data_IF_113300887297
#
_entry.id   IF_113300887297
#
_cell.length_a   1.000
_cell.length_b   1.000
_cell.length_c   1.000
_cell.angle_alpha   90.00
_cell.angle_beta   90.00
_cell.angle_gamma   90.00
#
_symmetry.space_group_name_H-M   'P 1'
#
loop_
_entity.id
_entity.type
_entity.pdbx_description
1 polymer ?
#
# COMPACT_ATOMS: atom_id res chain seq x y z
N UNK A 1 -28.22 3.11 -13.63
CA UNK A 1 -27.13 2.57 -14.03
C UNK A 1 -26.81 1.18 -12.83
N UNK A 2 -26.10 0.31 -12.78
CA UNK A 2 -25.45 -0.39 -11.34
C UNK A 2 -23.84 0.26 -11.40
N UNK A 3 -24.00 0.44 -10.24
CA UNK A 3 -22.61 1.10 -9.79
C UNK A 3 -21.90 -0.33 -9.31
N UNK A 4 -20.35 -0.48 -9.65
CA UNK A 4 -19.34 -2.13 -9.74
C UNK A 4 -18.77 -1.17 -8.52
N UNK A 5 -18.76 -2.46 -7.05
CA UNK A 5 -17.40 -1.63 -6.73
C UNK A 5 -16.36 -2.74 -6.07
N UNK A 6 -15.49 -2.92 -6.10
CA UNK A 6 -14.22 -3.76 -6.07
C UNK A 6 -13.34 -2.64 -4.60
N UNK A 7 -12.87 -3.57 -3.97
CA UNK A 7 -11.57 -3.07 -2.93
C UNK A 7 -10.66 -4.28 -2.91
N UNK A 8 -9.86 -3.32 -2.52
CA UNK A 8 -8.30 -4.11 -2.68
C UNK A 8 -7.28 -3.71 -2.03
N UNK A 9 -6.54 -4.45 -0.10
CA UNK A 9 -6.02 -4.34 0.14
C UNK A 9 -4.51 -3.67 -0.06
N UNK A 10 -4.11 -2.75 0.18
CA UNK A 10 -2.40 -2.05 -0.10
C UNK A 10 -1.55 -3.62 -0.51
N UNK A 11 -1.44 -4.63 0.56
CA UNK A 11 -0.57 -5.45 0.06
C UNK A 11 -1.46 -6.44 -0.21
N UNK A 12 -2.09 -6.34 -0.82
CA UNK A 12 -3.24 -8.03 -1.35
C UNK A 12 -3.87 -8.45 -0.37
N UNK A 13 -3.19 -8.22 0.87
CA UNK A 13 -4.41 -9.12 2.10
C UNK A 13 -4.31 -8.06 3.04
N UNK A 14 -5.14 -7.60 4.47
CA UNK A 14 -5.25 -7.10 5.40
C UNK A 14 -3.97 -8.01 6.40
N UNK A 15 -3.07 -7.05 7.05
CA UNK A 15 -2.12 -7.36 7.82
C UNK A 15 -2.66 -6.92 9.00
N UNK A 16 -3.26 -7.65 10.21
CA UNK A 16 -3.94 -7.26 11.45
C UNK A 16 -2.71 -6.41 12.10
N UNK A 17 -2.93 -5.45 13.35
CA UNK A 17 -2.32 -4.84 13.91
C UNK A 17 -1.72 -3.68 13.52
N UNK A 18 -1.63 -3.27 12.11
CA UNK A 18 -1.06 -2.41 10.96
C UNK A 18 -2.63 -1.66 10.85
N UNK A 19 -1.90 -0.39 10.26
CA UNK A 19 -3.00 0.58 9.73
C UNK A 19 -2.74 0.25 7.87
N UNK A 20 -3.92 -0.46 7.46
CA UNK A 20 -3.55 -0.87 6.06
C UNK A 20 -5.09 0.34 5.12
N UNK A 21 -4.04 0.60 3.82
CA UNK A 21 -5.11 1.49 3.03
C UNK A 21 -5.80 0.25 2.06
N UNK A 22 -7.08 0.77 2.10
CA UNK A 22 -7.56 -0.34 1.56
C UNK A 22 -8.21 0.70 0.04
N UNK A 23 -7.88 0.39 -1.14
CA UNK A 23 -8.73 1.38 -2.28
C UNK A 23 -9.54 0.63 -2.85
N UNK A 24 -10.76 1.07 -2.58
CA UNK A 24 -11.83 1.65 -3.28
C UNK A 24 -11.93 1.74 -4.82
N UNK A 25 -12.60 0.98 -5.78
CA UNK A 25 -12.80 1.24 -6.71
C UNK A 25 -14.27 1.10 -7.54
N UNK A 26 -14.59 2.18 -7.96
CA UNK A 26 -15.92 2.18 -8.40
C UNK A 26 -16.41 2.41 -10.18
N UNK A 27 -17.07 1.47 -11.07
CA UNK A 27 -17.51 1.98 -12.47
C UNK A 27 -18.46 1.61 -12.86
N UNK A 28 -19.07 1.89 -13.90
CA UNK A 28 -19.89 1.19 -14.21
C UNK A 28 -19.78 0.04 -15.00
N UNK A 29 -20.49 -0.72 -15.47
CA UNK A 29 -20.36 -2.16 -16.47
C UNK A 29 -19.55 -2.06 -17.96
N UNK A 30 -19.74 -0.69 -18.34
CA UNK A 30 -19.24 -0.47 -19.53
C UNK A 30 -17.16 -0.10 -18.86
N UNK A 31 -16.76 -0.10 -18.12
CA UNK A 31 -15.55 -0.07 -17.53
C UNK A 31 -15.01 1.52 -17.19
N UNK A 32 -15.96 2.12 -17.53
CA UNK A 32 -15.84 3.87 -17.11
C UNK A 32 -16.11 4.17 -15.61
N UNK A 33 -15.13 5.01 -14.78
CA UNK A 33 -15.15 5.51 -13.56
C UNK A 33 -16.07 5.77 -13.34
N UNK A 34 -16.41 5.65 -12.20
CA UNK A 34 -17.92 6.24 -11.41
C UNK A 34 -17.28 7.42 -10.50
N UNK A 35 -17.92 8.61 -10.22
CA UNK A 35 -17.85 9.42 -8.99
C UNK A 35 -18.99 8.97 -7.96
N UNK A 36 -18.97 8.64 -7.11
CA UNK A 36 -19.53 7.82 -6.20
C UNK A 36 -19.40 8.24 -4.82
N UNK A 37 -20.66 8.61 -4.19
CA UNK A 37 -20.34 8.30 -2.39
C UNK A 37 -20.64 6.95 -2.21
N UNK A 38 -19.70 6.55 -1.35
CA UNK A 38 -19.66 5.21 -0.58
C UNK A 38 -19.76 5.06 0.80
N UNK A 39 -20.96 4.37 1.12
CA UNK A 39 -21.03 4.36 2.56
C UNK A 39 -20.11 2.31 3.12
N UNK A 40 -19.55 2.32 3.78
CA UNK A 40 -18.54 1.17 3.78
C UNK A 40 -18.82 0.81 5.48
N UNK A 41 -19.40 -0.44 5.47
CA UNK A 41 -19.48 -0.86 7.17
C UNK A 41 -18.40 -2.00 7.10
N UNK A 42 -17.51 -1.72 8.10
CA UNK A 42 -16.48 -2.58 8.54
C UNK A 42 -17.08 -3.31 9.83
N UNK A 43 -17.22 -4.67 10.31
CA UNK A 43 -18.27 -4.74 11.17
C UNK A 43 -18.72 -4.01 12.05
N UNK A 44 -18.57 -3.17 12.69
CA UNK A 44 -19.59 -2.06 13.46
C UNK A 44 -19.20 -0.54 13.30
N UNK A 45 -18.07 -0.12 12.86
CA UNK A 45 -18.10 0.88 11.68
C UNK A 45 -17.90 1.06 10.79
N UNK A 46 -18.85 2.58 10.05
CA UNK A 46 -19.27 2.77 9.14
C UNK A 46 -18.39 3.89 8.73
N UNK A 47 -17.70 4.10 7.31
CA UNK A 47 -16.93 5.33 6.60
C UNK A 47 -17.28 5.47 5.47
N UNK A 48 -17.67 6.52 5.53
CA UNK A 48 -18.41 7.36 4.38
C UNK A 48 -16.70 7.81 3.37
N UNK A 49 -16.67 7.86 1.82
CA UNK A 49 -16.00 8.65 1.31
C UNK A 49 -16.58 8.58 0.24
N UNK A 50 -15.99 9.30 -0.61
CA UNK A 50 -16.37 9.44 -2.06
C UNK A 50 -15.09 9.19 -3.25
N UNK A 51 -15.15 8.89 -3.87
CA UNK A 51 -14.44 8.22 -5.18
C UNK A 51 -14.28 9.51 -6.10
N UNK A 52 -13.16 9.71 -6.29
CA UNK A 52 -12.93 10.74 -7.49
C UNK A 52 -12.86 10.51 -8.35
N UNK A 53 -12.53 11.31 -9.77
CA UNK A 53 -12.37 11.44 -11.47
C UNK A 53 -12.44 10.16 -11.56
N UNK A 54 -11.14 9.26 -10.95
CA UNK A 54 -10.84 7.79 -11.48
C UNK A 54 -11.71 6.97 -11.11
N UNK A 55 -12.69 7.23 -10.39
CA UNK A 55 -13.97 6.31 -9.63
C UNK A 55 -12.77 5.56 -8.47
N UNK A 56 -11.89 5.88 -7.84
CA UNK A 56 -10.69 5.69 -7.01
C UNK A 56 -11.32 6.73 -5.71
N UNK A 57 -11.16 5.55 -4.02
CA UNK A 57 -11.40 6.33 -2.68
C UNK A 57 -10.48 5.58 -1.44
N UNK A 58 -9.58 6.19 -1.08
CA UNK A 58 -8.72 5.10 -0.08
C UNK A 58 -9.50 5.42 1.38
N UNK A 59 -9.56 4.28 1.73
CA UNK A 59 -9.87 4.25 3.39
C UNK A 59 -8.42 3.40 4.33
N UNK A 60 -8.30 4.07 5.62
CA UNK A 60 -7.71 3.54 6.43
C UNK A 60 -7.93 2.44 7.78
N UNK A 61 -7.77 1.60 7.87
CA UNK A 61 -8.23 0.87 8.92
C UNK A 61 -7.11 -0.36 9.26
N UNK A 62 -7.15 -0.45 11.02
CA UNK A 62 -6.20 -1.22 12.22
C UNK A 62 -7.28 -2.11 12.42
N UNK A 63 -7.23 -3.27 11.52
CA UNK A 63 -7.91 -4.49 11.60
C UNK A 63 -7.34 -5.33 13.00
N UNK A 64 -8.31 -5.53 14.21
CA UNK A 64 -7.75 -5.92 15.50
C UNK A 64 -7.49 -7.59 15.14
N UNK A 65 -8.15 -8.16 14.08
CA UNK A 65 -8.16 -9.97 13.66
C UNK A 65 -7.66 -9.91 12.56
N UNK A 66 -7.36 -11.55 12.93
CA UNK A 66 -6.37 -12.31 11.69
C UNK A 66 -7.53 -13.14 10.79
N UNK A 67 -8.66 -12.69 11.23
CA UNK A 67 -10.32 -13.13 10.26
C UNK A 67 -10.24 -12.71 8.89
N UNK A 68 -11.05 -13.57 7.79
CA UNK A 68 -11.10 -12.33 6.36
C UNK A 68 -12.38 -11.76 7.13
N UNK A 69 -12.28 -10.31 6.55
CA UNK A 69 -13.12 -9.19 6.71
C UNK A 69 -14.09 -9.05 5.96
N UNK A 70 -15.68 -8.91 5.98
CA UNK A 70 -16.86 -8.57 5.23
C UNK A 70 -17.03 -7.33 5.10
N UNK A 71 -16.50 -6.33 4.44
CA UNK A 71 -17.10 -4.84 3.92
C UNK A 71 -18.33 -5.17 3.15
N UNK A 72 -19.42 -4.54 4.04
CA UNK A 72 -20.81 -4.09 3.14
C UNK A 72 -20.91 -2.64 3.00
N UNK A 73 -20.78 -2.33 1.17
CA UNK A 73 -20.67 -1.26 0.82
C UNK A 73 -22.16 -0.93 -0.33
N UNK A 74 -22.23 0.18 0.26
CA UNK A 74 -23.26 0.95 -0.82
C UNK A 74 -22.88 2.33 -1.38
N UNK A 75 -22.73 1.90 -2.31
CA UNK A 75 -22.56 3.07 -3.54
C UNK A 75 -23.83 4.21 -4.46
N UNK A 76 -23.91 5.17 -4.38
CA UNK A 76 -24.59 6.66 -5.13
C UNK A 76 -23.89 7.58 -5.45
N UNK A 77 -24.28 7.49 -6.68
CA UNK A 77 -23.87 8.51 -7.83
C UNK A 77 -24.76 9.75 -8.14
N UNK A 78 -24.67 10.81 -8.23
CA UNK A 78 -25.55 11.90 -8.14
C UNK A 78 -26.90 12.00 -9.65
N UNK A 79 -26.40 10.72 -9.93
CA UNK A 79 -27.40 10.48 -11.00
C UNK A 79 -29.07 9.57 -10.21
N UNK A 80 -28.50 9.16 -9.64
CA UNK A 80 -29.52 8.66 -8.35
C UNK A 80 -29.28 7.07 -8.37
N UNK A 81 -28.20 6.84 -9.01
CA UNK A 81 -27.67 5.26 -9.33
C UNK A 81 -27.87 4.75 -7.97
N UNK A 82 -28.36 3.88 -7.18
CA UNK A 82 -27.45 2.95 -6.37
C UNK A 82 -27.42 1.34 -6.29
N UNK A 83 -26.25 0.90 -5.63
CA UNK A 83 -25.83 -0.75 -5.69
C UNK A 83 -25.22 -0.73 -4.58
N UNK A 84 -25.51 -1.52 -3.21
CA UNK A 84 -24.90 -2.54 -2.70
C UNK A 84 -23.89 -4.12 -3.22
N UNK A 85 -23.17 -4.14 -1.81
CA UNK A 85 -22.16 -4.65 -2.50
C UNK A 85 -21.60 -5.54 -1.83
N UNK A 86 -21.01 -6.73 -1.51
CA UNK A 86 -20.04 -7.58 -0.51
C UNK A 86 -18.71 -7.77 -0.72
N UNK A 87 -17.85 -7.33 -0.41
CA UNK A 87 -16.36 -7.50 -0.85
C UNK A 87 -15.73 -8.42 0.31
N UNK A 88 -14.99 -9.77 -0.01
CA UNK A 88 -13.96 -9.95 1.16
C UNK A 88 -12.96 -9.82 0.91
N UNK A 89 -12.04 -9.41 2.03
CA UNK A 89 -10.88 -8.78 2.00
C UNK A 89 -10.19 -10.47 2.72
N UNK A 90 -9.57 -10.64 2.15
CA UNK A 90 -8.78 -11.80 2.95
C UNK A 90 -7.26 -11.39 4.17
N UNK A 91 -7.26 -11.94 5.37
CA UNK A 91 -6.00 -11.23 6.23
C UNK A 91 -4.95 -12.27 6.02
N UNK A 92 -3.66 -11.77 6.39
CA UNK A 92 -2.69 -12.79 6.93
C UNK A 92 -3.02 -13.34 8.04
N UNK A 93 -2.35 -14.87 8.33
CA UNK A 93 -2.40 -15.46 9.18
C UNK A 93 -1.46 -15.47 10.63
N UNK A 94 -0.29 -15.19 10.29
CA UNK A 94 0.76 -14.69 10.62
C UNK A 94 0.33 -14.22 11.72
N UNK A 95 0.99 -14.18 13.06
CA UNK A 95 1.10 -13.58 14.41
C UNK A 95 1.83 -12.10 14.34
N UNK A 96 2.39 -11.80 13.80
CA UNK A 96 3.22 -10.28 13.22
C UNK A 96 3.94 -10.25 11.74
N UNK A 97 3.10 -8.61 11.91
CA UNK A 97 3.23 -8.38 10.43
C UNK A 97 3.88 -7.05 10.58
N UNK A 98 4.45 -7.19 8.83
CA UNK A 98 5.16 -5.62 8.93
C UNK A 98 4.67 -5.35 7.09
N UNK A 99 4.44 -4.13 7.31
CA UNK A 99 3.86 -3.23 6.09
C UNK A 99 4.94 -2.46 5.38
N UNK A 100 5.37 -2.37 4.75
CA UNK A 100 6.31 -1.15 3.64
C UNK A 100 5.31 -0.54 2.48
N UNK A 101 5.83 0.86 2.82
CA UNK A 101 4.83 1.71 1.90
C UNK A 101 5.54 3.30 1.65
N UNK A 102 6.45 3.08 0.39
CA UNK A 102 6.94 3.81 -0.48
C UNK A 102 5.91 5.20 -0.41
N UNK A 103 6.48 6.46 -0.19
CA UNK A 103 5.82 7.73 -0.48
C UNK A 103 4.97 7.24 -2.23
N UNK A 104 6.22 7.04 -2.95
CA UNK A 104 5.86 6.44 -4.32
C UNK A 104 6.19 5.46 -5.02
N UNK A 105 5.47 5.35 -6.27
CA UNK A 105 6.25 3.96 -6.96
C UNK A 105 7.02 4.45 -7.95
N UNK A 106 7.13 6.16 -8.63
CA UNK A 106 7.98 6.21 -9.29
C UNK A 106 8.64 7.80 -9.02
N UNK A 107 10.17 7.34 -8.92
CA UNK A 107 10.99 8.66 -8.69
C UNK A 107 12.06 8.34 -9.82
N UNK A 108 12.74 9.75 -9.59
CA UNK A 108 13.81 10.05 -10.67
C UNK A 108 15.22 10.19 -9.96
N UNK A 109 16.21 9.73 -10.54
CA UNK A 109 18.01 9.94 -10.00
C UNK A 109 17.64 11.28 -9.28
N UNK A 110 18.41 11.45 -8.26
CA UNK A 110 18.42 12.61 -7.78
C UNK A 110 17.68 12.98 -6.40
N UNK A 111 16.35 12.20 -6.61
CA UNK A 111 14.96 12.70 -5.23
C UNK A 111 15.57 11.50 -4.15
N UNK A 112 14.65 11.93 -3.19
CA UNK A 112 14.90 11.19 -2.03
C UNK A 112 13.70 10.05 -1.90
N UNK A 113 13.83 8.91 -2.04
CA UNK A 113 13.22 7.76 -1.42
C UNK A 113 12.69 7.49 0.07
N UNK A 114 11.20 8.07 0.37
CA UNK A 114 10.68 7.81 1.16
C UNK A 114 9.89 6.69 1.61
N UNK A 115 10.64 5.99 2.74
CA UNK A 115 9.09 4.62 2.79
C UNK A 115 9.10 4.60 4.28
N UNK A 116 7.99 3.77 4.58
CA UNK A 116 7.18 3.93 5.70
C UNK A 116 7.14 2.63 5.98
N UNK A 117 7.99 1.74 7.08
CA UNK A 117 7.50 0.75 7.58
C UNK A 117 6.17 0.92 8.92
N UNK A 118 5.28 0.04 8.85
CA UNK A 118 4.39 -0.24 9.61
C UNK A 118 4.49 -2.30 10.22
N UNK A 119 4.52 -1.84 11.78
CA UNK A 119 4.81 -3.31 12.26
C UNK A 119 3.65 -3.45 13.18
N UNK A 120 3.45 -4.76 13.36
CA UNK A 120 2.52 -5.31 14.49
C UNK A 120 2.60 -5.12 15.80
N UNK A 121 4.51 -4.98 15.89
CA UNK A 121 5.70 -4.54 16.92
C UNK A 121 5.58 -3.61 16.93
N UNK A 122 5.66 -3.03 18.46
CA UNK A 122 5.76 -1.40 18.58
C UNK A 122 7.13 -1.39 18.59
N UNK A 123 7.99 -1.81 19.61
CA UNK A 123 9.68 -1.63 19.28
C UNK A 123 10.57 -2.44 18.20
N UNK A 124 11.76 -2.13 17.87
CA UNK A 124 12.51 -3.32 17.12
C UNK A 124 13.61 -2.30 16.37
N UNK A 125 14.32 -3.37 15.49
CA UNK A 125 14.95 -2.98 14.65
C UNK A 125 14.57 -3.29 12.81
N UNK A 126 14.08 -2.52 12.09
CA UNK A 126 13.24 -2.94 10.91
C UNK A 126 14.82 -2.73 10.40
N UNK A 127 14.89 -3.61 8.88
CA UNK A 127 16.08 -3.35 7.65
C UNK A 127 15.24 -2.68 6.77
N UNK A 128 15.74 -2.59 6.01
CA UNK A 128 15.43 -2.21 4.32
C UNK A 128 16.66 -2.10 3.15
N UNK A 129 16.39 -3.14 3.10
CA UNK A 129 17.10 -3.45 1.45
C UNK A 129 16.70 -3.06 -0.27
N UNK A 130 17.50 -2.36 -0.64
CA UNK A 130 17.30 -1.80 -2.12
C UNK A 130 18.43 -2.94 -2.91
N UNK A 131 17.03 -3.73 -3.78
CA UNK A 131 17.42 -4.56 -4.48
C UNK A 131 17.64 -4.50 -6.15
N UNK A 132 18.78 -4.51 -7.15
CA UNK A 132 18.48 -4.65 -8.40
C UNK A 132 18.46 -6.12 -9.02
N UNK A 133 17.92 -6.59 -9.43
CA UNK A 133 18.59 -7.55 -10.61
C UNK A 133 18.94 -8.60 -9.37
N UNK A 134 18.32 -9.32 -8.16
CA UNK A 134 18.50 -9.87 -7.48
C UNK A 134 20.27 -9.19 -6.13
N UNK A 135 20.55 -8.19 -6.94
CA UNK A 135 21.69 -7.48 -6.22
C UNK A 135 21.28 -6.89 -5.07
N UNK A 136 21.39 -7.00 -3.56
CA UNK A 136 21.20 -5.93 -2.74
C UNK A 136 22.51 -4.64 -2.80
N UNK A 137 21.89 -3.46 -3.42
CA UNK A 137 22.36 -2.25 -4.18
C UNK A 137 23.05 -1.43 -2.56
N UNK A 138 21.98 -1.53 -1.46
CA UNK A 138 22.12 -0.77 -0.11
C UNK A 138 21.08 -1.58 0.73
N UNK A 139 21.54 -1.48 2.04
CA UNK A 139 21.02 -1.82 3.24
C UNK A 139 21.15 -0.45 4.50
N UNK A 140 19.48 -0.29 4.41
CA UNK A 140 19.40 0.71 6.12
C UNK A 140 19.30 0.15 7.06
N UNK A 141 19.03 0.68 8.01
CA UNK A 141 18.29 -0.15 9.39
C UNK A 141 17.76 1.56 9.98
N UNK A 142 16.37 0.96 10.96
CA UNK A 142 15.65 2.04 11.99
C UNK A 142 15.04 1.48 12.71
N UNK A 143 14.78 2.41 14.14
CA UNK A 143 14.05 1.48 15.15
C UNK A 143 12.47 2.18 14.80
N UNK A 144 11.94 0.89 15.40
CA UNK A 144 10.80 1.28 15.73
C UNK A 144 10.19 2.18 16.56
N UNK A 145 9.85 2.69 16.24
CA UNK A 145 8.65 4.02 17.41
C UNK A 145 7.15 3.91 17.10
N UNK A 146 7.02 2.98 18.39
CA UNK A 146 5.37 2.62 18.08
C UNK A 146 4.72 2.03 17.34
N UNK A 147 5.24 1.11 16.89
CA UNK A 147 5.51 0.50 15.33
C UNK A 147 5.30 1.10 14.53
N UNK A 148 6.16 2.12 14.09
CA UNK A 148 6.63 2.89 12.59
C UNK A 148 8.38 2.80 12.48
N UNK A 149 8.34 3.12 11.75
CA UNK A 149 9.58 3.56 11.47
C UNK A 149 9.96 4.24 9.56
N UNK A 150 10.60 5.71 9.52
CA UNK A 150 10.97 6.33 7.91
C UNK A 150 12.19 5.84 7.63
N UNK A 151 11.92 5.29 6.65
CA UNK A 151 13.17 4.97 6.15
C UNK A 151 14.03 6.18 4.95
N UNK A 152 15.10 7.01 4.38
CA UNK A 152 15.19 7.79 3.38
C UNK A 152 16.48 7.63 2.67
N UNK A 153 16.34 7.05 1.21
CA UNK A 153 17.29 6.91 0.43
C UNK A 153 17.82 8.10 -0.22
N UNK A 154 18.61 8.49 -0.54
CA UNK A 154 18.85 9.28 -1.63
C UNK A 154 19.42 8.32 -3.16
N UNK A 155 18.72 9.03 -4.32
CA UNK A 155 18.82 8.11 -5.55
C UNK A 155 19.74 8.84 -6.05
N UNK A 156 21.03 7.68 -6.09
CA UNK A 156 22.00 8.37 -7.06
C UNK A 156 21.64 7.64 -7.92
N UNK A 157 22.84 7.77 -9.27
CA UNK A 157 22.34 6.69 -10.72
C UNK A 157 22.80 5.62 -10.75
N UNK A 158 23.76 5.20 -9.51
CA UNK A 158 23.69 3.53 -9.90
C UNK A 158 22.29 3.42 -9.24
N UNK A 159 21.84 3.31 -9.09
CA UNK A 159 20.18 2.95 -8.09
C UNK A 159 19.06 3.28 -9.01
N UNK A 160 19.34 3.82 -10.35
CA UNK A 160 18.34 3.55 -11.44
C UNK A 160 18.20 2.56 -12.34
N UNK A 161 16.95 2.34 -12.61
CA UNK A 161 16.03 1.51 -13.11
C UNK A 161 15.05 0.49 -11.81
N UNK A 162 14.41 -0.37 -11.71
CA UNK A 162 13.47 -1.55 -10.89
C UNK A 162 14.14 -1.61 -9.93
N UNK A 163 13.79 -1.02 -8.75
CA UNK A 163 14.17 -1.43 -7.33
C UNK A 163 13.34 -2.32 -6.89
N UNK A 164 13.48 -3.87 -6.02
CA UNK A 164 12.82 -4.24 -5.12
C UNK A 164 13.34 -3.78 -3.71
N UNK A 165 12.17 -3.15 -3.14
CA UNK A 165 12.34 -2.84 -1.76
C UNK A 165 12.02 -3.80 -0.87
N UNK A 166 12.75 -4.77 -0.03
CA UNK A 166 12.23 -5.59 0.93
C UNK A 166 12.46 -4.84 2.09
N UNK A 167 11.64 -4.65 2.79
CA UNK A 167 11.63 -4.48 4.53
C UNK A 167 11.32 -5.36 5.12
N UNK A 168 12.42 -5.57 6.38
CA UNK A 168 12.46 -6.85 6.95
C UNK A 168 12.84 -6.80 8.28
N UNK A 169 11.92 -7.05 9.49
CA UNK A 169 12.70 -7.98 10.95
C UNK A 169 13.10 -9.21 11.29
N UNK A 170 14.32 -9.05 11.96
CA UNK A 170 14.65 -10.38 12.43
C UNK A 170 14.09 -10.57 13.81
N UNK A 171 13.69 -11.78 13.97
CA UNK A 171 12.89 -11.96 15.21
C UNK A 171 13.49 -12.87 16.21
N UNK A 172 13.66 -12.76 17.76
CA UNK A 172 14.53 -13.37 18.16
C UNK A 172 14.66 -14.98 18.38
N UNK A 173 13.96 -15.34 17.70
CA UNK A 173 13.81 -17.04 17.06
C UNK A 173 14.37 -17.01 15.97
N UNK A 174 15.29 -16.19 15.03
CA UNK A 174 15.86 -16.16 14.15
C UNK A 174 15.20 -16.17 12.69
N UNK A 175 13.31 -16.50 12.90
CA UNK A 175 12.41 -15.89 11.88
C UNK A 175 12.49 -14.96 11.10
N UNK A 176 12.06 -14.50 9.98
CA UNK A 176 12.26 -13.23 9.22
C UNK A 176 10.43 -12.85 8.58
N UNK A 177 10.52 -11.44 9.60
CA UNK A 177 9.11 -10.89 9.11
C UNK A 177 9.60 -9.89 7.82
N UNK A 178 8.73 -10.45 6.72
CA UNK A 178 9.01 -8.93 5.61
C UNK A 178 7.96 -8.66 4.91
N UNK A 179 7.99 -7.74 4.03
CA UNK A 179 7.69 -6.71 3.17
C UNK A 179 8.30 -6.63 1.95
N UNK A 180 7.83 -6.85 0.98
CA UNK A 180 8.50 -6.08 -0.44
C UNK A 180 7.39 -5.31 -1.46
N UNK A 181 7.91 -4.05 -1.97
CA UNK A 181 7.40 -3.13 -2.78
C UNK A 181 8.25 -3.40 -4.30
N UNK A 182 7.55 -2.91 -5.38
CA UNK A 182 8.56 -2.37 -6.48
C UNK A 182 8.53 -1.01 -6.60
N UNK A 183 9.81 -0.18 -6.85
CA UNK A 183 9.47 1.26 -7.80
C UNK A 183 10.51 1.24 -8.59
N UNK A 184 10.20 2.39 -9.30
CA UNK A 184 10.86 2.78 -10.70
C UNK A 184 11.75 3.77 -10.12
N UNK A 185 12.98 4.02 -10.58
CA UNK A 185 13.61 4.95 -10.19
C UNK A 185 13.97 5.36 -11.96
N UNK A 186 13.89 6.75 -12.57
CA UNK A 186 13.73 6.79 -13.96
C UNK A 186 15.54 7.39 -14.29
N UNK A 187 16.36 7.65 -14.87
CA UNK A 187 17.58 7.93 -15.32
C UNK A 187 17.22 9.52 -16.06
N UNK A 188 17.95 10.45 -15.65
CA UNK A 188 17.77 11.46 -16.33
C UNK A 188 18.01 11.22 -17.94
N UNK A 189 16.63 12.27 -18.63
CA UNK A 189 16.88 12.22 -19.98
C UNK A 189 18.05 12.76 -20.50
N UNK A 190 19.22 12.40 -20.72
CA UNK A 190 20.44 13.20 -21.53
C UNK A 190 19.52 13.11 -22.88
N UNK A 191 19.52 14.52 -22.95
CA UNK A 191 19.67 15.00 -24.40
C UNK A 191 20.81 15.62 -24.99
N UNK A 192 21.44 14.39 -25.38
CA UNK A 192 22.59 14.37 -26.38
C UNK A 192 22.71 15.07 -28.00
N UNK A 193 22.50 16.74 -27.69
CA UNK A 193 22.50 17.31 -29.35
C UNK A 193 23.82 16.90 -30.14
N UNK A 194 23.95 16.02 -30.43
CA UNK A 194 24.99 16.02 -31.81
C UNK A 194 24.77 17.54 -32.64
N UNK A 195 26.38 17.82 -33.02
CA UNK A 195 26.02 18.84 -33.88
C UNK A 195 27.03 18.25 -34.62
#
# INVERSE_FOLDING_TARGET
>A
QVILVEAVAESGQIKPGVENIIYRLASYPDGSPAEADLSVRFGRETVECRTGAYGMAEVSIVPAFQEAHRLAVTASDADGNQSSHSVLLSAEMELEHLLLRPERAIYQVGETLAAEVLASQREGTVYLDLVREGQTMLTQAAALEDGRAVLAVDLTPDLAGTLELHAYQVRADGTIIRDTRLVVVDAPVELSVEA
#
